data_IF_359510398882
#
_entry.id   IF_359510398882
#
_cell.length_a   1.000
_cell.length_b   1.000
_cell.length_c   1.000
_cell.angle_alpha   90.00
_cell.angle_beta   90.00
_cell.angle_gamma   90.00
#
_symmetry.space_group_name_H-M   'P 1'
#
loop_
_entity.id
_entity.type
_entity.pdbx_description
1 polymer ?
#
# COMPACT_ATOMS: atom_id res chain seq x y z
N UNK A 1 29.65 20.18 0.40
CA UNK A 1 27.85 19.79 -0.20
C UNK A 1 27.22 19.06 1.15
N UNK A 2 26.56 19.75 2.09
CA UNK A 2 25.95 18.95 3.21
C UNK A 2 25.00 17.83 2.67
N UNK A 3 25.29 16.57 2.92
CA UNK A 3 24.54 15.74 2.78
C UNK A 3 23.24 15.82 3.68
N UNK A 4 22.17 15.33 3.50
CA UNK A 4 21.19 14.92 4.64
C UNK A 4 20.01 15.41 5.57
N UNK A 5 18.96 16.68 5.31
CA UNK A 5 18.29 16.34 6.04
C UNK A 5 16.84 16.15 5.31
N UNK A 6 16.39 14.47 6.00
CA UNK A 6 15.15 13.79 5.21
C UNK A 6 14.56 14.55 4.12
N UNK A 7 14.38 13.92 3.03
CA UNK A 7 13.03 14.21 1.92
C UNK A 7 11.94 13.83 2.86
N UNK A 8 11.47 14.99 2.85
CA UNK A 8 9.87 14.88 3.32
C UNK A 8 8.82 14.43 2.20
N UNK A 9 9.49 14.08 1.08
CA UNK A 9 8.07 14.16 -0.20
C UNK A 9 7.25 12.63 0.33
N UNK A 10 6.47 12.99 -0.19
CA UNK A 10 5.11 12.10 -0.47
C UNK A 10 4.99 11.65 -1.21
N UNK A 11 4.56 10.12 -1.62
CA UNK A 11 4.16 9.24 -2.75
C UNK A 11 2.48 9.22 -2.70
N UNK A 12 1.95 9.55 -4.17
CA UNK A 12 0.65 9.17 -4.15
C UNK A 12 0.63 7.60 -4.06
N UNK A 13 -0.18 6.91 -3.25
CA UNK A 13 -0.75 5.35 -3.83
C UNK A 13 -1.89 5.26 -4.10
N UNK A 14 -2.38 4.40 -4.96
CA UNK A 14 -3.44 4.34 -5.86
C UNK A 14 -3.71 2.43 -5.11
N UNK A 15 -4.95 2.32 -4.14
CA UNK A 15 -4.32 0.72 -3.30
C UNK A 15 -5.94 0.08 -4.13
N UNK A 16 -5.81 -0.69 -4.52
CA UNK A 16 -7.20 -1.40 -4.43
C UNK A 16 -7.51 -2.15 -3.49
N UNK A 17 -8.18 -2.27 -2.51
CA UNK A 17 -9.05 -2.89 -2.11
C UNK A 17 -9.64 -4.48 -2.11
N UNK A 18 -9.78 -5.17 -1.18
CA UNK A 18 -10.33 -6.56 -1.66
C UNK A 18 -11.07 -6.57 -2.46
N UNK A 19 -12.50 -5.68 -2.47
CA UNK A 19 -13.38 -5.62 -2.83
C UNK A 19 -13.82 -4.82 -4.21
N UNK A 20 -12.01 -4.63 -4.37
CA UNK A 20 -11.83 -3.58 -6.01
C UNK A 20 -12.19 -2.34 -5.78
N UNK A 21 -12.39 -1.66 -4.79
CA UNK A 21 -12.81 -0.25 -4.28
C UNK A 21 -10.86 0.19 -4.27
N UNK A 22 -10.98 1.17 -5.21
CA UNK A 22 -9.73 2.07 -5.31
C UNK A 22 -9.61 3.09 -4.15
N UNK A 23 -8.84 3.03 -3.70
CA UNK A 23 -8.33 4.21 -2.32
C UNK A 23 -7.20 4.88 -2.43
N UNK A 24 -7.32 6.48 -2.43
CA UNK A 24 -5.82 7.59 -2.39
C UNK A 24 -5.02 7.14 -0.86
N UNK A 25 -4.27 6.82 -0.90
CA UNK A 25 -3.26 7.14 0.26
C UNK A 25 -1.76 7.86 0.10
N UNK A 26 -1.51 8.67 0.36
CA UNK A 26 -0.41 9.50 0.57
C UNK A 26 0.49 9.26 2.02
N UNK A 27 1.87 8.47 1.48
CA UNK A 27 2.63 8.17 2.66
C UNK A 27 4.17 8.93 2.29
N UNK A 28 4.96 8.86 2.92
CA UNK A 28 6.35 9.38 3.55
C UNK A 28 6.63 7.95 1.93
N UNK A 29 7.90 8.71 1.21
CA UNK A 29 9.18 7.86 0.34
C UNK A 29 9.73 7.34 0.90
N UNK A 30 9.69 7.38 2.62
CA UNK A 30 11.01 6.50 2.82
C UNK A 30 9.90 5.74 4.03
N UNK A 31 8.98 5.65 4.12
CA UNK A 31 8.14 4.20 4.87
C UNK A 31 7.99 2.79 4.45
N UNK A 32 8.64 1.94 5.08
CA UNK A 32 8.75 0.39 4.67
C UNK A 32 7.12 0.12 4.20
N UNK A 33 7.22 -0.81 3.75
CA UNK A 33 5.60 -1.44 2.90
C UNK A 33 4.85 -2.05 3.85
N UNK A 34 5.34 -2.67 5.37
CA UNK A 34 4.47 -3.12 6.23
C UNK A 34 4.01 -1.79 6.93
N UNK A 35 4.44 -0.54 7.10
CA UNK A 35 3.98 0.74 7.59
C UNK A 35 3.09 1.42 6.42
N UNK A 36 2.90 1.17 5.60
CA UNK A 36 1.96 1.70 4.49
C UNK A 36 0.62 0.76 4.63
N UNK A 37 0.66 -0.56 4.68
CA UNK A 37 -0.23 -0.98 5.05
C UNK A 37 -0.82 -0.94 6.05
N UNK A 38 -0.22 -0.68 7.06
CA UNK A 38 -1.30 -0.10 8.08
C UNK A 38 -1.68 1.59 7.99
N UNK A 39 -1.14 2.41 6.93
CA UNK A 39 -1.65 3.66 7.06
C UNK A 39 -2.86 3.36 5.93
N UNK A 40 -3.01 2.35 4.58
CA UNK A 40 -3.66 1.68 4.02
C UNK A 40 -5.08 1.22 4.83
N UNK A 41 -5.18 0.66 6.13
CA UNK A 41 -6.11 0.23 6.48
C UNK A 41 -6.65 1.77 7.55
N UNK A 42 -6.10 2.09 8.19
CA UNK A 42 -6.86 3.46 8.39
C UNK A 42 -6.98 4.67 7.76
N UNK A 43 -6.59 4.78 6.81
CA UNK A 43 -7.18 5.61 5.19
C UNK A 43 -8.37 4.78 5.07
N UNK A 44 -8.74 3.19 4.78
CA UNK A 44 -9.73 2.68 4.72
C UNK A 44 -11.05 3.05 5.71
N UNK A 45 -10.84 2.64 7.08
CA UNK A 45 -11.57 2.80 8.38
C UNK A 45 -12.07 4.54 7.98
N UNK A 46 -11.18 5.17 7.64
CA UNK A 46 -11.46 7.26 7.54
C UNK A 46 -12.66 6.98 6.34
N UNK A 47 -12.29 6.53 5.25
CA UNK A 47 -13.10 6.36 4.47
C UNK A 47 -14.48 6.03 4.26
N UNK A 48 -14.72 4.95 5.70
CA UNK A 48 -16.09 4.18 6.07
C UNK A 48 -16.03 3.19 5.22
N UNK A 49 -14.58 2.37 4.22
CA UNK A 49 -15.00 1.47 3.98
C UNK A 49 -15.61 0.32 4.83
N UNK A 50 -16.03 -1.08 4.95
CA UNK A 50 -16.99 -1.81 5.41
C UNK A 50 -15.68 -2.83 5.96
N UNK A 51 -15.44 -2.70 7.43
CA UNK A 51 -14.62 -3.45 7.83
C UNK A 51 -15.12 -4.92 7.13
N UNK A 52 -16.13 -5.49 6.86
CA UNK A 52 -15.91 -6.80 6.23
C UNK A 52 -14.87 -7.04 4.46
N UNK A 53 -14.74 -5.63 4.23
CA UNK A 53 -13.62 -5.87 2.89
C UNK A 53 -12.50 -6.37 3.42
N UNK A 54 -11.92 -5.66 4.62
CA UNK A 54 -10.20 -5.98 5.19
C UNK A 54 -10.64 -7.71 5.63
N UNK A 55 -11.90 -7.88 6.60
CA UNK A 55 -11.47 -9.44 6.94
C UNK A 55 -10.57 -8.92 8.34
N UNK A 56 -9.82 -7.81 8.88
CA UNK A 56 -8.50 -7.90 9.84
C UNK A 56 -8.66 -6.27 9.79
N UNK A 57 -8.17 -5.58 11.13
CA UNK A 57 -7.66 -4.72 11.32
C UNK A 57 -6.21 -4.50 11.26
N UNK A 58 -5.25 -5.65 11.67
CA UNK A 58 -3.83 -6.31 12.38
C UNK A 58 -3.52 -6.06 10.61
N UNK A 59 -2.40 -5.24 10.11
CA UNK A 59 -1.57 -5.21 9.38
C UNK A 59 -0.74 -6.28 8.70
N UNK A 60 -0.40 -7.28 9.73
CA UNK A 60 0.12 -8.62 9.48
C UNK A 60 -0.88 -9.45 8.87
N UNK A 61 -2.06 -9.44 8.77
CA UNK A 61 -2.54 -10.12 7.78
C UNK A 61 -3.03 -9.78 6.45
N UNK A 62 -2.04 -8.68 5.80
CA UNK A 62 -1.93 -8.31 4.63
C UNK A 62 -1.18 -8.28 4.27
N UNK A 63 -1.09 -8.30 2.96
CA UNK A 63 0.24 -7.88 1.94
C UNK A 63 0.07 -6.85 0.90
N UNK A 64 0.72 -6.33 0.37
CA UNK A 64 0.58 -5.22 -1.07
C UNK A 64 1.40 -6.05 -1.95
N UNK A 65 0.82 -6.10 -3.17
CA UNK A 65 1.05 -6.65 -4.59
C UNK A 65 1.15 -5.50 -5.55
N UNK A 66 1.79 -5.94 -6.45
CA UNK A 66 1.58 -5.18 -7.66
C UNK A 66 -0.01 -5.36 -8.19
N UNK A 67 0.02 -4.84 -9.21
CA UNK A 67 -1.42 -5.26 -10.10
C UNK A 67 -1.25 -5.40 -11.49
N UNK A 68 -1.64 -6.63 -11.55
CA UNK A 68 -1.78 -6.42 -13.71
C UNK A 68 -2.65 -5.35 -14.17
N UNK A 69 -2.58 -5.87 -15.97
CA UNK A 69 -3.35 -4.49 -16.75
C UNK A 69 -4.85 -4.71 -16.38
N UNK A 70 -5.58 -5.52 -15.45
CA UNK A 70 -6.92 -6.26 -15.28
C UNK A 70 -7.50 -6.11 -13.86
N UNK A 71 -6.47 -5.17 -13.00
CA UNK A 71 -6.23 -4.91 -11.71
C UNK A 71 -6.49 -6.02 -10.74
N UNK A 72 -6.01 -7.06 -10.83
CA UNK A 72 -5.89 -8.54 -10.49
C UNK A 72 -4.53 -8.47 -9.74
N UNK A 73 -4.08 -8.93 -8.39
CA UNK A 73 -2.90 -8.44 -8.27
C UNK A 73 -2.22 -9.89 -8.83
N UNK A 74 -0.96 -9.53 -9.11
CA UNK A 74 -0.08 -10.07 -9.36
C UNK A 74 0.38 -11.24 -8.49
N UNK A 75 1.28 -12.31 -9.29
CA UNK A 75 2.13 -13.09 -7.80
C UNK A 75 2.77 -12.33 -7.28
N UNK A 76 3.47 -11.75 -7.62
CA UNK A 76 4.93 -11.21 -7.14
C UNK A 76 3.99 -9.86 -5.66
N UNK A 77 4.93 -10.23 -4.60
CA UNK A 77 4.34 -9.75 -2.77
C UNK A 77 5.93 -8.71 -3.17
N UNK A 78 5.32 -7.59 -2.37
CA UNK A 78 6.43 -6.42 -2.12
C UNK A 78 7.00 -6.90 -0.92
N UNK A 79 8.23 -6.73 -0.89
CA UNK A 79 9.00 -6.99 0.58
C UNK A 79 8.50 -6.05 1.53
N UNK A 80 7.76 -6.65 2.49
CA UNK A 80 7.22 -5.64 3.98
C UNK A 80 8.66 -4.84 4.59
N UNK A 81 9.54 -5.30 4.10
CA UNK A 81 10.64 -4.61 4.90
C UNK A 81 11.73 -3.35 4.01
N UNK A 82 11.34 -3.58 2.49
CA UNK A 82 11.66 -2.69 1.80
C UNK A 82 11.03 -1.33 2.27
N UNK A 83 11.64 0.04 1.72
CA UNK A 83 11.04 1.49 1.29
C UNK A 83 9.88 1.18 0.18
N UNK A 84 8.82 1.63 0.23
CA UNK A 84 7.92 2.11 -0.99
C UNK A 84 7.89 2.75 -1.81
N UNK A 85 9.09 3.39 -2.25
CA UNK A 85 9.56 4.29 -3.12
C UNK A 85 10.51 2.88 -4.56
N UNK A 86 10.59 2.25 -4.35
CA UNK A 86 11.46 0.87 -4.65
C UNK A 86 10.32 0.36 -5.34
N UNK A 87 8.90 0.44 -5.45
CA UNK A 87 7.90 -0.71 -6.27
C UNK A 87 6.91 0.56 -6.90
N UNK A 88 7.31 1.85 -7.52
CA UNK A 88 6.90 2.36 -8.08
C UNK A 88 7.24 2.35 -9.82
N UNK A 89 6.19 2.40 -10.80
CA UNK A 89 6.44 1.98 -12.31
C UNK A 89 6.17 3.34 -12.69
N UNK A 90 7.22 4.48 -13.55
CA UNK A 90 7.26 5.60 -14.00
C UNK A 90 6.48 6.73 -13.79
N UNK A 91 6.66 5.87 -12.59
CA UNK A 91 6.16 7.26 -11.28
C UNK A 91 5.06 6.81 -11.06
N UNK A 92 4.17 5.90 -11.01
CA UNK A 92 3.29 6.08 -10.85
C UNK A 92 2.82 4.65 -9.48
N UNK A 93 2.07 4.55 -8.22
CA UNK A 93 2.71 3.72 -7.12
C UNK A 93 1.22 3.01 -6.91
N UNK A 94 0.86 1.99 -7.78
CA UNK A 94 -0.72 1.49 -7.97
C UNK A 94 -0.28 -0.03 -7.29
N UNK A 95 -1.00 -0.42 -6.56
CA UNK A 95 -1.23 -1.32 -5.88
C UNK A 95 -2.14 -2.22 -5.17
N UNK A 96 -2.45 -3.40 -5.11
CA UNK A 96 -3.33 -4.34 -4.61
C UNK A 96 -2.96 -4.62 -2.99
N UNK A 97 -4.43 -4.19 -1.91
CA UNK A 97 -4.23 -5.16 -0.37
C UNK A 97 -4.44 -6.55 -0.19
N UNK A 98 -3.81 -7.53 -0.34
CA UNK A 98 -4.37 -8.82 -0.24
C UNK A 98 -4.45 -9.13 1.22
N UNK A 99 -5.44 -10.23 1.89
CA UNK A 99 -5.09 -10.71 2.97
C UNK A 99 -4.52 -12.50 2.63
N UNK A 100 -3.48 -12.51 3.49
CA UNK A 100 -2.51 -13.18 3.75
C UNK A 100 -3.16 -14.31 4.53
N UNK A 101 -4.13 -15.72 3.73
CA UNK A 101 -4.52 -16.75 3.94
C UNK A 101 -4.14 -17.09 5.71
N UNK A 102 -5.26 -17.25 6.69
CA UNK A 102 -5.18 -18.04 7.71
C UNK A 102 -6.34 -19.03 7.34
#
# INVERSE_FOLDING_TARGET
RIHGIGSTDKILLQVYLPNKTLIDVWVPDTSLVSEVIGMVLRQAEKENIPAGVLKSKKSDYFELRMHDEDGEPEDFHVDRNQPIKHFGEDGEYVFCVCYTGT
#
